data_IF_373774319680
#
_entry.id   IF_373774319680
#
_cell.length_a   1.000
_cell.length_b   1.000
_cell.length_c   1.000
_cell.angle_alpha   90.00
_cell.angle_beta   90.00
_cell.angle_gamma   90.00
#
_symmetry.space_group_name_H-M   'P 1'
#
loop_
_entity.id
_entity.type
_entity.pdbx_description
1 polymer ?
#
# COMPACT_ATOMS: atom_id res chain seq x y z
N UNK A 1 70.95 -69.24 -36.00
CA UNK A 1 70.61 -67.73 -36.04
C UNK A 1 69.79 -67.28 -35.24
N UNK A 2 70.34 -66.29 -34.67
CA UNK A 2 69.17 -65.22 -33.83
C UNK A 2 67.94 -65.05 -34.21
N UNK A 3 67.19 -65.27 -33.25
CA UNK A 3 65.70 -64.07 -33.18
C UNK A 3 65.53 -63.83 -31.78
N UNK A 4 66.25 -62.15 -31.90
CA UNK A 4 65.72 -61.45 -30.44
C UNK A 4 64.71 -60.82 -30.46
N UNK A 5 63.28 -61.20 -29.57
CA UNK A 5 62.19 -60.54 -29.53
C UNK A 5 62.27 -59.68 -28.56
N UNK A 6 62.49 -58.24 -29.02
CA UNK A 6 62.17 -56.98 -28.19
C UNK A 6 60.46 -56.96 -27.94
N UNK A 7 60.35 -57.36 -26.49
CA UNK A 7 59.01 -56.60 -26.21
C UNK A 7 59.07 -55.15 -25.13
N UNK A 8 58.12 -54.38 -26.11
CA UNK A 8 58.23 -53.06 -25.27
C UNK A 8 56.94 -52.86 -24.60
N UNK A 9 57.52 -52.52 -23.50
CA UNK A 9 56.52 -52.50 -22.25
C UNK A 9 55.77 -51.16 -22.53
N UNK A 10 54.60 -50.89 -22.52
CA UNK A 10 53.60 -49.70 -22.74
C UNK A 10 52.80 -49.05 -21.58
N UNK A 11 53.71 -48.29 -20.74
CA UNK A 11 52.43 -47.97 -19.52
C UNK A 11 51.31 -47.78 -19.60
N UNK A 12 49.91 -48.34 -19.49
CA UNK A 12 48.87 -47.72 -19.70
C UNK A 12 48.50 -46.25 -18.54
N UNK A 13 48.01 -45.59 -18.61
CA UNK A 13 47.90 -44.42 -17.97
C UNK A 13 45.93 -44.58 -17.65
N UNK A 14 45.74 -44.82 -16.36
CA UNK A 14 44.15 -44.97 -15.87
C UNK A 14 44.12 -43.48 -16.13
N UNK A 15 43.14 -42.64 -17.33
CA UNK A 15 42.47 -41.80 -16.68
C UNK A 15 40.86 -42.26 -16.03
N UNK A 16 40.91 -41.35 -14.65
CA UNK A 16 39.64 -41.28 -14.39
C UNK A 16 39.00 -40.54 -14.84
N UNK A 17 37.81 -40.38 -15.31
CA UNK A 17 36.99 -39.59 -16.08
C UNK A 17 35.67 -38.95 -14.68
N UNK A 18 36.22 -37.75 -14.50
CA UNK A 18 35.69 -36.90 -13.49
C UNK A 18 33.80 -36.69 -14.24
N UNK A 19 33.01 -37.33 -13.36
CA UNK A 19 31.50 -36.96 -14.21
C UNK A 19 31.44 -35.38 -13.35
N UNK A 20 31.38 -34.99 -14.42
CA UNK A 20 30.90 -33.38 -14.18
C UNK A 20 29.71 -33.54 -13.79
N UNK A 21 28.41 -33.44 -12.69
CA UNK A 21 27.17 -33.02 -12.25
C UNK A 21 26.98 -31.61 -12.85
N UNK A 22 26.00 -31.98 -14.14
CA UNK A 22 25.29 -30.51 -14.78
C UNK A 22 24.51 -29.74 -13.45
N UNK A 23 24.49 -28.71 -13.18
CA UNK A 23 23.56 -27.90 -12.55
C UNK A 23 22.40 -28.42 -12.65
N UNK A 24 21.20 -29.00 -11.84
CA UNK A 24 19.94 -29.12 -12.56
C UNK A 24 19.59 -27.43 -12.61
N UNK A 25 19.36 -27.16 -14.04
CA UNK A 25 18.77 -26.17 -13.98
C UNK A 25 16.92 -25.62 -14.09
N UNK A 26 16.71 -24.48 -13.05
CA UNK A 26 15.49 -24.48 -12.62
C UNK A 26 14.74 -24.26 -13.54
N UNK A 27 13.64 -25.35 -14.20
CA UNK A 27 13.00 -24.84 -15.00
C UNK A 27 11.72 -23.90 -14.50
N UNK A 28 11.86 -22.36 -14.84
CA UNK A 28 10.82 -21.87 -14.36
C UNK A 28 9.12 -22.27 -15.49
N UNK A 29 8.52 -22.44 -14.54
CA UNK A 29 6.93 -23.05 -15.09
C UNK A 29 6.71 -21.52 -15.63
N UNK A 30 6.61 -20.91 -16.63
CA UNK A 30 5.79 -19.69 -16.82
C UNK A 30 4.17 -20.42 -17.34
N UNK A 31 3.43 -19.71 -16.58
CA UNK A 31 1.77 -19.79 -17.42
C UNK A 31 1.75 -18.85 -18.02
N UNK A 32 1.48 -18.74 -18.97
CA UNK A 32 1.12 -17.06 -20.00
C UNK A 32 -0.41 -16.89 -19.16
N UNK A 33 -0.23 -15.40 -18.95
CA UNK A 33 -1.60 -14.90 -17.91
C UNK A 33 -2.00 -14.29 -19.72
N UNK A 34 -2.80 -15.03 -20.28
CA UNK A 34 -3.90 -14.95 -20.97
C UNK A 34 -4.67 -13.92 -21.07
N UNK A 35 -4.16 -12.31 -21.13
CA UNK A 35 -5.72 -11.23 -21.77
C UNK A 35 -6.73 -12.04 -21.78
N UNK A 36 -7.61 -11.95 -21.09
CA UNK A 36 -9.37 -12.55 -22.08
C UNK A 36 -9.03 -11.24 -23.04
N UNK A 37 -9.91 -11.34 -23.75
CA UNK A 37 -9.83 -10.61 -24.82
C UNK A 37 -11.05 -9.61 -24.78
N UNK A 38 -12.09 -10.46 -24.22
CA UNK A 38 -13.26 -9.74 -23.17
C UNK A 38 -13.46 -9.94 -22.00
N UNK A 39 -13.41 -8.64 -21.31
CA UNK A 39 -14.10 -8.72 -19.97
C UNK A 39 -15.60 -9.35 -20.04
N UNK A 40 -15.56 -9.97 -18.54
CA UNK A 40 -17.27 -10.51 -18.30
C UNK A 40 -18.02 -9.40 -18.87
N UNK A 41 -19.17 -9.76 -19.57
CA UNK A 41 -20.13 -8.53 -19.82
C UNK A 41 -20.54 -7.71 -18.54
N UNK A 42 -20.89 -8.25 -17.56
CA UNK A 42 -21.27 -7.60 -15.75
C UNK A 42 -19.70 -6.78 -15.79
N UNK A 43 -18.54 -7.20 -16.10
CA UNK A 43 -17.51 -6.05 -15.63
C UNK A 43 -17.84 -4.72 -16.69
N UNK A 44 -17.79 -4.68 -18.01
CA UNK A 44 -17.98 -4.26 -18.76
C UNK A 44 -19.27 -3.29 -18.74
N UNK A 45 -20.34 -3.75 -18.89
CA UNK A 45 -21.12 -2.59 -18.58
C UNK A 45 -21.37 -2.17 -17.56
N UNK A 46 -20.81 -2.35 -15.91
CA UNK A 46 -20.63 -1.47 -14.72
C UNK A 46 -18.88 -0.26 -15.16
N UNK A 47 -17.91 -0.86 -15.99
CA UNK A 47 -17.22 0.23 -16.59
C UNK A 47 -17.75 1.53 -17.20
N UNK A 48 -19.00 1.28 -17.90
CA UNK A 48 -19.19 2.64 -18.78
C UNK A 48 -20.03 3.55 -18.03
N UNK A 49 -20.55 2.95 -16.41
CA UNK A 49 -21.25 3.70 -15.49
C UNK A 49 -20.42 4.34 -14.18
N UNK A 50 -19.15 3.87 -14.29
CA UNK A 50 -18.26 4.86 -13.31
C UNK A 50 -17.73 5.85 -13.70
N UNK A 51 -17.69 6.53 -14.90
CA UNK A 51 -17.86 8.20 -15.80
C UNK A 51 -18.61 8.96 -15.53
N UNK A 52 -19.90 8.61 -14.55
CA UNK A 52 -20.76 9.54 -14.59
C UNK A 52 -21.01 9.65 -12.85
N UNK A 53 -20.75 11.11 -12.46
CA UNK A 53 -21.65 11.76 -11.50
C UNK A 53 -21.47 10.89 -10.45
N UNK A 54 -20.92 10.90 -9.32
CA UNK A 54 -20.86 10.91 -7.98
C UNK A 54 -19.25 11.21 -6.77
N UNK A 55 -18.16 11.74 -7.55
CA UNK A 55 -16.78 11.08 -7.18
C UNK A 55 -16.69 12.33 -6.59
N UNK A 56 -16.03 12.25 -5.74
CA UNK A 56 -14.79 13.37 -4.87
C UNK A 56 -13.70 13.08 -4.92
N UNK A 57 -13.03 14.63 -5.31
CA UNK A 57 -11.71 14.23 -6.16
C UNK A 57 -10.57 15.25 -5.01
N UNK A 58 -9.54 14.70 -4.22
CA UNK A 58 -8.65 15.20 -4.18
C UNK A 58 -7.39 15.30 -4.45
N UNK A 59 -6.73 16.69 -4.70
CA UNK A 59 -5.10 16.10 -4.75
C UNK A 59 -4.04 15.66 -3.76
N UNK A 60 -3.38 15.01 -4.25
CA UNK A 60 -2.53 13.79 -3.46
C UNK A 60 -1.14 15.10 -3.46
N UNK A 61 -0.50 15.16 -2.44
CA UNK A 61 0.93 15.87 -2.04
C UNK A 61 2.04 14.54 -2.05
N UNK A 62 2.65 14.90 -3.11
CA UNK A 62 3.69 13.86 -3.45
C UNK A 62 4.46 14.41 -2.28
N UNK A 63 5.64 13.77 -1.51
CA UNK A 63 6.53 14.27 -0.43
C UNK A 63 7.99 13.07 -1.43
N UNK A 64 8.47 13.58 -2.07
CA UNK A 64 9.55 13.17 -2.89
C UNK A 64 9.50 11.86 -2.92
N UNK A 65 7.98 11.03 -3.13
CA UNK A 65 8.08 9.54 -3.53
C UNK A 65 8.15 8.66 -2.14
N UNK A 66 8.57 9.44 -1.15
CA UNK A 66 8.42 8.71 0.61
C UNK A 66 6.75 8.39 0.76
N UNK A 67 6.07 9.85 0.48
CA UNK A 67 4.77 9.01 1.16
C UNK A 67 3.97 10.37 0.04
N UNK A 68 2.01 9.71 -0.05
CA UNK A 68 1.26 10.68 -1.00
C UNK A 68 0.55 11.47 0.26
N UNK A 69 0.42 12.97 0.56
CA UNK A 69 -0.69 13.38 1.57
C UNK A 69 -2.11 13.74 0.89
N UNK A 70 -2.87 13.49 2.22
CA UNK A 70 -4.35 14.11 1.38
C UNK A 70 -4.48 15.09 2.79
N UNK A 71 -5.25 15.80 2.67
CA UNK A 71 -6.18 16.88 3.93
C UNK A 71 -7.53 16.26 4.09
N UNK A 72 -7.89 16.05 5.55
CA UNK A 72 -9.05 15.67 5.99
C UNK A 72 -9.82 16.31 7.04
N UNK A 73 -10.91 16.70 7.34
CA UNK A 73 -11.17 17.88 7.76
C UNK A 73 -12.23 16.78 9.50
N UNK A 74 -11.78 16.65 10.25
CA UNK A 74 -12.50 16.12 11.59
C UNK A 74 -13.48 17.08 12.61
N UNK A 75 -14.75 16.75 12.67
CA UNK A 75 -15.47 17.33 13.66
C UNK A 75 -16.31 18.52 12.90
N UNK A 76 -17.02 18.68 14.11
CA UNK A 76 -18.16 20.63 13.88
C UNK A 76 -18.33 21.14 14.62
N UNK A 77 -17.68 22.20 14.57
CA UNK A 77 -16.88 22.82 13.18
C UNK A 77 -15.86 21.87 12.84
N UNK A 78 -15.04 21.61 11.64
CA UNK A 78 -13.78 20.35 10.72
C UNK A 78 -12.80 21.31 11.68
N UNK A 79 -12.28 20.83 11.85
CA UNK A 79 -10.56 20.43 12.19
C UNK A 79 -9.66 19.85 11.41
N UNK A 80 -8.87 20.35 11.06
CA UNK A 80 -7.81 20.06 9.33
C UNK A 80 -6.53 19.15 10.14
N UNK A 81 -6.27 18.06 9.23
CA UNK A 81 -5.20 17.30 8.96
C UNK A 81 -4.91 17.44 7.89
N UNK A 82 -2.96 16.96 7.81
CA UNK A 82 -2.17 16.27 6.32
C UNK A 82 -2.21 15.09 7.15
N UNK A 83 -2.90 14.13 6.27
CA UNK A 83 -2.43 12.19 6.81
C UNK A 83 -2.02 11.86 5.28
N UNK A 84 -1.21 10.77 6.05
CA UNK A 84 -0.88 9.93 4.92
C UNK A 84 -1.81 9.27 4.44
N UNK A 85 -2.27 8.93 3.09
CA UNK A 85 -3.11 7.78 2.72
C UNK A 85 -2.17 6.36 2.15
N UNK A 86 -3.18 5.50 2.85
CA UNK A 86 -2.29 4.35 2.79
C UNK A 86 -3.26 3.00 2.69
N UNK A 87 -3.17 2.29 1.82
CA UNK A 87 -3.60 1.37 1.60
C UNK A 87 -3.10 -0.27 2.21
N UNK A 88 -2.62 -0.05 2.70
CA UNK A 88 -1.72 -1.07 3.55
C UNK A 88 -2.31 -1.01 4.94
N UNK A 89 -2.67 -0.24 5.48
CA UNK A 89 -3.83 -0.26 6.57
C UNK A 89 -5.14 0.05 6.45
N UNK A 90 -6.21 0.37 7.66
CA UNK A 90 -7.44 0.36 7.37
C UNK A 90 -7.83 1.79 8.56
N UNK A 91 -7.27 1.66 9.50
CA UNK A 91 -7.95 3.03 10.49
C UNK A 91 -7.34 4.16 10.09
N UNK A 92 -7.98 5.02 10.26
CA UNK A 92 -8.02 6.60 10.11
C UNK A 92 -7.13 6.67 11.81
N UNK A 93 -6.41 7.51 11.76
CA UNK A 93 -6.16 7.94 13.05
C UNK A 93 -5.49 9.10 13.03
N UNK A 94 -5.42 10.16 13.88
CA UNK A 94 -4.86 11.43 14.25
C UNK A 94 -4.92 11.84 15.86
N UNK A 95 -3.32 12.49 16.01
CA UNK A 95 -3.03 12.72 17.56
C UNK A 95 -4.19 13.75 18.07
N UNK A 96 -4.78 13.45 19.48
CA UNK A 96 -5.41 14.12 20.02
C UNK A 96 -4.34 15.17 20.86
N UNK A 97 -4.96 16.39 21.26
CA UNK A 97 -4.50 17.57 22.40
C UNK A 97 -4.12 16.86 23.47
N UNK A 98 -4.44 15.74 23.85
CA UNK A 98 -3.49 14.98 25.41
C UNK A 98 -2.16 14.60 24.50
N UNK A 99 -1.82 14.28 23.28
CA UNK A 99 -0.47 13.90 23.07
C UNK A 99 0.52 14.83 23.34
N UNK A 100 1.91 14.53 24.11
CA UNK A 100 2.86 15.18 23.84
C UNK A 100 3.72 15.97 22.95
N UNK A 101 3.88 17.49 22.80
CA UNK A 101 4.63 17.98 21.84
C UNK A 101 5.85 17.45 21.18
N UNK A 102 6.53 16.52 22.09
CA UNK A 102 7.22 16.10 21.71
C UNK A 102 7.70 15.22 20.54
N UNK A 103 6.28 14.36 21.12
CA UNK A 103 5.40 13.34 20.20
C UNK A 103 4.81 13.79 19.51
N UNK A 104 3.82 14.59 18.92
CA UNK A 104 2.71 15.05 18.34
C UNK A 104 3.29 16.15 18.18
N UNK A 105 3.89 17.32 16.92
CA UNK A 105 4.64 18.15 16.81
C UNK A 105 3.80 19.42 16.15
N UNK A 106 2.72 18.96 15.61
CA UNK A 106 2.24 19.51 14.50
C UNK A 106 0.25 19.62 15.07
N UNK A 107 -0.37 19.74 13.99
CA UNK A 107 -2.16 20.00 14.71
C UNK A 107 -2.59 18.97 15.45
N UNK A 108 -3.15 19.37 16.44
CA UNK A 108 -3.74 18.15 17.56
C UNK A 108 -5.36 18.51 17.44
N UNK A 109 -5.69 17.38 17.51
CA UNK A 109 -7.59 17.24 17.61
C UNK A 109 -8.07 17.71 18.82
N UNK A 110 -8.97 18.30 19.28
CA UNK A 110 -9.82 18.92 20.74
C UNK A 110 -11.25 18.18 20.49
N UNK A 111 -11.07 17.68 21.71
CA UNK A 111 -12.38 16.79 21.24
C UNK A 111 -13.55 17.70 21.84
N UNK A 112 -13.25 18.71 22.38
CA UNK A 112 -14.17 19.68 23.00
C UNK A 112 -14.97 20.72 22.16
N UNK A 113 -14.29 21.01 20.85
CA UNK A 113 -14.16 22.31 20.17
C UNK A 113 -14.76 21.31 18.45
N UNK A 114 -15.51 20.01 19.26
CA UNK A 114 -16.20 19.30 18.25
C UNK A 114 -17.19 18.70 18.66
N UNK A 115 -18.47 19.42 17.97
CA UNK A 115 -19.90 19.14 18.35
C UNK A 115 -20.45 17.40 18.17
N UNK A 116 -19.65 17.22 17.40
CA UNK A 116 -20.25 15.74 16.95
C UNK A 116 -19.52 15.07 17.45
N UNK A 117 -17.92 15.23 18.55
CA UNK A 117 -17.60 14.02 18.85
C UNK A 117 -18.41 12.93 19.82
N UNK A 118 -17.54 11.90 19.69
CA UNK A 118 -17.93 10.64 20.89
C UNK A 118 -16.97 9.88 21.12
N UNK A 119 -16.81 10.07 22.22
CA UNK A 119 -15.55 8.68 22.57
C UNK A 119 -16.22 7.57 22.78
N UNK A 120 -15.44 6.17 22.31
CA UNK A 120 -15.83 4.77 22.30
C UNK A 120 -15.44 4.46 23.73
N UNK A 121 -14.47 5.27 24.42
CA UNK A 121 -13.96 4.53 25.70
C UNK A 121 -13.43 3.05 25.28
N UNK A 122 -12.84 2.65 23.98
CA UNK A 122 -12.30 1.72 23.83
C UNK A 122 -10.75 1.65 23.36
N UNK A 123 -9.62 1.13 23.64
CA UNK A 123 -8.39 1.33 23.79
C UNK A 123 -8.27 1.37 22.16
N UNK A 124 -7.12 2.03 22.22
CA UNK A 124 -6.55 2.71 20.69
C UNK A 124 -5.16 1.65 20.70
N UNK A 125 -4.32 0.59 19.57
CA UNK A 125 -3.44 0.91 19.78
C UNK A 125 -2.98 0.40 18.38
N UNK A 126 -1.99 0.73 17.54
CA UNK A 126 -1.16 0.41 16.28
C UNK A 126 0.27 0.07 16.58
N UNK A 127 1.05 -0.52 15.70
CA UNK A 127 1.72 -0.60 15.46
C UNK A 127 2.91 -0.83 14.07
N UNK A 128 3.66 0.13 13.88
CA UNK A 128 3.87 0.28 12.35
C UNK A 128 5.45 0.06 12.54
N UNK A 129 6.26 -1.25 11.76
CA UNK A 129 7.27 -1.38 11.83
C UNK A 129 7.72 -1.39 13.26
N UNK A 130 8.59 -0.68 13.60
CA UNK A 130 9.66 -0.17 15.33
C UNK A 130 8.82 1.02 15.86
N UNK A 131 7.53 1.47 15.50
CA UNK A 131 6.83 2.53 16.11
C UNK A 131 5.52 2.33 16.71
N UNK A 132 4.96 2.58 17.52
CA UNK A 132 3.63 2.90 18.02
C UNK A 132 2.84 3.40 18.22
N UNK A 133 1.41 3.47 18.37
CA UNK A 133 0.75 4.47 18.22
C UNK A 133 -0.38 4.03 19.65
N UNK A 134 -0.07 4.83 20.66
CA UNK A 134 -1.31 4.42 21.37
C UNK A 134 -2.69 5.87 21.84
N UNK A 135 -3.86 4.97 22.32
CA UNK A 135 -5.08 6.03 22.09
C UNK A 135 -6.02 5.19 22.79
N UNK A 136 -7.33 6.30 22.23
CA UNK A 136 -8.81 5.56 22.48
C UNK A 136 -9.03 5.40 21.07
N UNK A 137 -10.50 4.79 20.49
CA UNK A 137 -11.62 5.21 19.81
C UNK A 137 -12.29 5.76 20.07
N UNK A 138 -12.67 7.21 18.91
CA UNK A 138 -13.59 8.05 19.09
C UNK A 138 -14.79 7.76 17.17
N UNK A 139 -16.03 8.51 17.69
CA UNK A 139 -16.20 8.91 16.80
C UNK A 139 -16.81 10.26 16.03
N UNK A 140 -16.68 10.64 14.96
CA UNK A 140 -17.11 11.71 14.40
C UNK A 140 -17.41 12.41 12.89
N UNK A 141 -17.72 12.97 13.05
CA UNK A 141 -18.21 13.64 11.44
C UNK A 141 -16.65 13.91 10.81
N UNK A 142 -16.44 13.09 9.39
CA UNK A 142 -15.17 13.24 9.03
C UNK A 142 -15.51 13.77 7.35
N UNK A 143 -14.92 14.72 6.82
CA UNK A 143 -14.81 15.37 5.55
C UNK A 143 -14.01 14.98 4.61
N UNK A 144 -13.57 14.38 3.60
CA UNK A 144 -12.18 14.05 2.49
C UNK A 144 -12.76 14.73 1.47
N UNK A 145 -11.94 15.56 0.43
CA UNK A 145 -12.19 15.64 -0.76
C UNK A 145 -13.55 16.22 -0.94
N UNK A 146 -14.01 16.83 -0.27
CA UNK A 146 -15.21 17.62 0.23
C UNK A 146 -16.98 16.16 0.12
N UNK A 147 -16.43 14.88 0.37
CA UNK A 147 -16.73 13.77 0.59
C UNK A 147 -17.40 13.44 2.34
N UNK A 148 -18.11 13.68 3.05
CA UNK A 148 -18.76 13.63 4.14
C UNK A 148 -19.67 12.12 4.82
N UNK A 149 -18.60 11.60 5.82
CA UNK A 149 -19.54 10.95 6.47
C UNK A 149 -20.18 11.07 8.00
N UNK A 150 -20.90 10.43 8.75
CA UNK A 150 -20.99 10.82 9.87
C UNK A 150 -20.68 9.71 10.75
N UNK A 151 -20.12 9.80 12.24
CA UNK A 151 -20.17 8.54 12.93
C UNK A 151 -18.66 7.58 12.40
N UNK A 152 -18.20 8.09 12.16
CA UNK A 152 -16.76 7.20 11.46
C UNK A 152 -15.78 7.29 12.56
N UNK A 153 -15.39 6.02 12.34
CA UNK A 153 -14.76 5.36 13.82
C UNK A 153 -13.21 5.92 13.22
N UNK A 154 -12.50 6.34 14.41
CA UNK A 154 -11.24 6.65 14.41
C UNK A 154 -10.36 6.89 15.28
N UNK A 155 -8.90 6.86 15.44
CA UNK A 155 -7.92 6.52 16.62
C UNK A 155 -7.40 7.69 17.28
N UNK A 156 -8.32 8.09 18.42
CA UNK A 156 -7.32 9.44 18.91
C UNK A 156 -6.29 9.12 19.92
N UNK A 157 -4.90 9.43 19.33
CA UNK A 157 -3.59 9.36 19.28
C UNK A 157 -3.30 9.82 20.95
N UNK A 158 -3.00 9.48 21.79
CA UNK A 158 -2.32 9.79 23.13
C UNK A 158 -1.42 9.77 23.03
N UNK A 159 -0.37 8.86 22.34
CA UNK A 159 1.66 9.23 21.93
C UNK A 159 1.69 8.18 20.78
N UNK A 160 2.77 9.18 20.90
CA UNK A 160 3.15 8.32 19.19
C UNK A 160 4.62 7.93 19.63
N UNK A 161 5.32 7.21 19.07
CA UNK A 161 6.89 6.93 19.03
C UNK A 161 7.47 6.51 17.38
N UNK A 162 8.08 7.18 16.98
CA UNK A 162 9.04 6.79 15.78
C UNK A 162 8.12 6.50 14.55
N UNK A 163 6.88 7.63 14.64
CA UNK A 163 5.57 7.32 13.41
C UNK A 163 5.79 8.81 13.02
N UNK A 164 5.37 9.85 14.05
CA UNK A 164 5.25 11.41 13.31
C UNK A 164 6.70 11.79 14.15
N UNK A 165 7.27 11.99 12.62
CA UNK A 165 8.62 12.71 12.81
C UNK A 165 8.63 13.83 13.32
N UNK A 166 9.51 13.91 14.55
CA UNK A 166 10.09 15.27 14.40
C UNK A 166 11.43 15.57 14.09
N UNK A 167 11.80 16.65 13.21
CA UNK A 167 12.57 16.78 12.70
C UNK A 167 13.82 17.02 13.30
N UNK A 168 13.69 17.61 14.33
CA UNK A 168 14.85 17.65 15.50
C UNK A 168 15.15 16.50 16.25
N UNK A 169 14.52 15.05 16.24
CA UNK A 169 15.35 13.69 16.74
C UNK A 169 15.63 12.87 15.44
N UNK A 170 16.14 13.31 14.39
CA UNK A 170 16.35 12.70 13.79
C UNK A 170 18.59 13.53 13.07
N UNK A 171 19.14 12.25 14.01
CA UNK A 171 20.69 12.86 13.79
C UNK A 171 20.65 11.91 12.45
N UNK A 172 21.01 12.47 11.13
CA UNK A 172 21.13 12.23 10.37
C UNK A 172 22.16 12.87 9.93
N UNK A 173 23.62 12.29 9.21
CA UNK A 173 24.74 12.70 9.36
C UNK A 173 25.10 13.21 8.01
N UNK A 174 24.10 13.87 7.41
CA UNK A 174 23.73 14.91 6.61
C UNK A 174 22.85 15.97 6.25
N UNK A 175 24.38 16.93 6.74
CA UNK A 175 23.66 18.36 6.60
C UNK A 175 22.85 19.25 6.16
N UNK A 176 23.53 18.56 4.21
CA UNK A 176 22.74 18.62 3.30
C UNK A 176 21.27 18.88 2.71
N UNK A 177 20.58 18.74 3.46
CA UNK A 177 18.89 17.84 3.09
C UNK A 177 17.72 18.11 3.45
N UNK A 178 18.44 18.62 5.57
CA UNK A 178 17.36 18.82 6.31
C UNK A 178 17.13 20.40 6.69
N UNK A 179 17.96 21.61 6.05
CA UNK A 179 17.44 22.80 5.66
C UNK A 179 16.58 23.06 4.83
N UNK A 180 15.88 22.96 4.27
CA UNK A 180 14.51 23.39 3.01
C UNK A 180 13.64 23.00 3.27
N UNK A 181 12.46 22.77 4.35
CA UNK A 181 11.78 22.05 4.32
C UNK A 181 10.48 22.64 5.67
N UNK A 182 10.50 23.89 5.64
CA UNK A 182 9.62 24.45 6.58
C UNK A 182 7.88 24.95 5.89
N UNK A 183 8.11 24.55 5.11
CA UNK A 183 6.57 25.22 4.05
C UNK A 183 5.80 24.21 4.03
N UNK A 184 6.36 22.88 4.01
CA UNK A 184 6.17 21.50 3.50
C UNK A 184 5.45 20.87 3.87
N UNK A 185 3.63 19.79 3.33
CA UNK A 185 2.46 19.70 4.49
C UNK A 185 3.20 18.67 5.21
N UNK A 186 3.55 18.27 6.45
CA UNK A 186 3.99 17.59 7.55
C UNK A 186 2.87 16.34 7.57
N UNK A 187 3.15 15.15 7.50
CA UNK A 187 2.26 13.76 7.84
C UNK A 187 1.60 14.34 9.48
N UNK A 188 0.78 14.07 9.76
CA UNK A 188 -0.06 14.15 11.00
C UNK A 188 -0.99 13.49 11.01
N UNK A 189 -0.82 11.55 11.18
CA UNK A 189 -1.84 11.03 11.11
C UNK A 189 -1.37 10.14 9.57
N UNK A 190 -2.54 9.15 9.74
CA UNK A 190 -2.77 7.99 8.32
C UNK A 190 -4.16 8.30 8.08
N UNK A 191 -4.51 7.90 6.73
CA UNK A 191 -6.03 7.21 6.38
C UNK A 191 -6.04 5.93 5.74
N UNK A 192 -6.16 5.44 6.63
CA UNK A 192 -6.43 3.75 5.94
C UNK A 192 -7.24 3.27 4.86
N UNK A 193 -7.02 3.11 3.95
CA UNK A 193 -8.16 2.48 3.00
C UNK A 193 -8.01 0.70 2.65
N UNK A 194 -7.63 0.08 4.33
CA UNK A 194 -8.07 -1.07 4.05
C UNK A 194 -9.24 -1.57 4.16
N UNK A 195 -9.37 -2.88 4.09
CA UNK A 195 -10.20 -3.51 4.53
C UNK A 195 -11.31 -3.31 6.11
N UNK A 196 -12.01 -3.54 6.38
CA UNK A 196 -12.55 -3.82 7.98
C UNK A 196 -11.81 -4.72 8.79
N UNK A 197 -11.51 -5.54 8.35
CA UNK A 197 -10.54 -6.86 9.23
C UNK A 197 -9.18 -6.03 9.28
N UNK A 198 -8.83 -5.31 8.87
CA UNK A 198 -7.06 -5.11 8.97
C UNK A 198 -7.43 -3.75 10.26
N UNK A 199 -8.27 -3.45 10.32
CA UNK A 199 -8.42 -2.27 11.33
C UNK A 199 -8.08 -3.19 12.84
N UNK A 200 -7.20 -2.35 14.10
CA UNK A 200 -6.32 -2.76 15.00
C UNK A 200 -7.63 -2.96 15.78
N UNK A 201 -8.95 -3.08 15.59
CA UNK A 201 -10.07 -2.89 16.50
C UNK A 201 -9.98 -4.49 16.29
N UNK A 202 -10.02 -5.08 14.98
CA UNK A 202 -10.59 -6.61 14.80
C UNK A 202 -9.53 -7.20 15.09
N UNK A 203 -7.81 -6.75 15.57
CA UNK A 203 -6.86 -7.53 15.46
C UNK A 203 -7.38 -7.83 16.95
N UNK A 204 -7.39 -6.82 17.68
CA UNK A 204 -7.41 -6.59 19.28
C UNK A 204 -9.31 -7.85 19.84
N UNK A 205 -9.61 -8.08 18.93
CA UNK A 205 -10.69 -8.99 19.18
C UNK A 205 -11.98 -7.62 19.70
N UNK A 206 -12.01 -6.33 19.68
CA UNK A 206 -12.92 -5.46 19.63
C UNK A 206 -14.37 -5.59 18.28
N UNK A 207 -13.96 -6.18 17.34
CA UNK A 207 -14.30 -6.65 16.08
C UNK A 207 -14.05 -5.43 14.76
N UNK A 208 -14.56 -6.15 14.06
CA UNK A 208 -14.14 -5.03 12.39
C UNK A 208 -15.21 -3.88 12.61
N UNK A 209 -14.72 -2.63 12.17
CA UNK A 209 -15.54 -1.24 11.68
C UNK A 209 -15.18 -1.43 10.23
N UNK A 210 -16.64 -0.31 9.63
CA UNK A 210 -16.35 0.48 7.92
C UNK A 210 -14.92 1.27 8.90
N UNK A 211 -13.86 0.94 7.56
CA UNK A 211 -13.33 2.42 7.26
C UNK A 211 -13.63 3.21 6.23
N UNK A 212 -13.04 4.48 6.64
CA UNK A 212 -13.76 6.15 5.41
C UNK A 212 -13.99 5.62 4.63
N UNK A 213 -13.36 4.38 3.27
CA UNK A 213 -14.03 4.30 2.06
C UNK A 213 -15.44 3.42 1.94
N UNK A 214 -15.43 2.31 3.19
CA UNK A 214 -16.24 1.36 3.29
C UNK A 214 -17.62 2.61 3.59
N UNK A 215 -17.49 3.60 4.97
CA UNK A 215 -18.57 4.37 5.21
C UNK A 215 -18.94 4.93 4.08
N UNK A 216 -18.27 5.37 2.72
CA UNK A 216 -18.55 6.38 1.97
C UNK A 216 -19.99 5.45 1.44
N UNK A 217 -19.60 4.18 0.87
CA UNK A 217 -20.80 3.39 0.35
C UNK A 217 -22.28 3.43 0.61
N UNK A 218 -21.83 3.06 2.40
CA UNK A 218 -22.70 2.38 3.22
C UNK A 218 -23.69 3.68 3.38
N UNK A 219 -22.82 4.70 3.58
CA UNK A 219 -23.71 5.87 3.91
C UNK A 219 -24.39 6.61 2.75
N UNK A 220 -24.23 5.77 1.08
CA UNK A 220 -24.94 6.01 0.04
C UNK A 220 -24.20 7.22 -0.32
N UNK A 221 -23.04 7.92 0.05
CA UNK A 221 -22.20 9.38 -0.13
C UNK A 221 -21.73 9.18 -1.79
N UNK A 222 -20.82 7.80 -1.95
CA UNK A 222 -20.75 7.84 -3.11
C UNK A 222 -21.42 6.52 -3.97
N UNK A 223 -21.93 6.71 -4.93
CA UNK A 223 -22.77 5.41 -5.98
C UNK A 223 -22.36 4.08 -6.39
N UNK A 224 -20.86 4.31 -6.50
CA UNK A 224 -19.77 3.27 -7.01
C UNK A 224 -18.96 3.33 -6.01
N UNK A 225 -19.41 1.41 -5.18
CA UNK A 225 -18.28 1.10 -4.07
C UNK A 225 -16.66 1.17 -5.26
N UNK A 226 -15.66 2.24 -4.93
CA UNK A 226 -14.52 2.44 -5.87
C UNK A 226 -13.79 3.08 -5.49
N UNK A 227 -12.55 3.66 -5.28
CA UNK A 227 -11.83 4.42 -5.42
C UNK A 227 -10.69 4.16 -6.55
N UNK A 228 -9.60 5.56 -7.03
CA UNK A 228 -9.01 5.70 -7.62
C UNK A 228 -7.76 6.60 -7.11
N UNK A 229 -6.22 5.75 -7.81
CA UNK A 229 -5.19 6.47 -6.97
C UNK A 229 -4.50 6.90 -8.31
N UNK A 230 -4.14 8.09 -8.66
CA UNK A 230 -3.10 8.90 -9.59
C UNK A 230 -1.77 8.99 -9.15
N UNK A 231 -0.90 8.42 -9.24
CA UNK A 231 0.42 9.01 -8.73
C UNK A 231 1.74 9.48 -9.92
N UNK A 232 1.45 10.55 -9.86
CA UNK A 232 2.70 11.04 -10.53
C UNK A 232 4.28 11.00 -10.30
N UNK A 233 4.77 11.62 -11.23
CA UNK A 233 6.10 10.77 -10.59
C UNK A 233 6.69 10.94 -9.59
N UNK A 234 7.64 9.64 -8.83
CA UNK A 234 7.93 10.02 -7.52
C UNK A 234 8.75 11.05 -7.20
N UNK A 235 9.55 11.75 -8.09
CA UNK A 235 11.30 12.35 -8.05
C UNK A 235 10.10 14.46 -8.05
N UNK A 236 8.83 13.87 -8.51
CA UNK A 236 8.01 15.39 -8.57
C UNK A 236 7.37 16.17 -7.16
N UNK A 237 7.99 16.68 -6.48
CA UNK A 237 7.43 17.31 -4.81
C UNK A 237 6.21 17.66 -5.33
N UNK A 238 5.44 18.11 -4.46
CA UNK A 238 4.33 19.04 -4.37
C UNK A 238 2.66 17.86 -4.64
N UNK A 239 1.70 18.99 -4.50
CA UNK A 239 0.00 18.51 -5.19
C UNK A 239 0.03 18.34 -6.36
N UNK A 240 0.75 17.12 -6.57
CA UNK A 240 0.98 16.35 -8.08
C UNK A 240 0.22 14.98 -8.20
N UNK A 241 -0.36 14.24 -7.41
CA UNK A 241 -0.89 13.45 -7.09
C UNK A 241 -2.70 13.32 -7.36
N UNK A 242 -3.55 12.73 -7.53
CA UNK A 242 -4.93 12.61 -6.65
C UNK A 242 -5.64 11.12 -6.43
N UNK A 243 -6.40 11.65 -5.87
CA UNK A 243 -7.24 10.44 -5.23
C UNK A 243 -9.12 10.84 -5.76
N UNK A 244 -9.50 9.90 -6.44
CA UNK A 244 -11.00 10.26 -6.92
C UNK A 244 -11.55 8.80 -5.36
N UNK A 245 -12.43 9.07 -4.85
CA UNK A 245 -13.94 8.26 -3.80
C UNK A 245 -14.98 8.46 -5.17
N UNK A 246 -15.78 6.98 -5.42
CA UNK A 246 -16.54 6.74 -6.16
C UNK A 246 -16.87 6.45 -7.57
N UNK A 247 -15.22 7.17 -8.62
CA UNK A 247 -14.80 7.12 -9.62
C UNK A 247 -13.68 7.27 -10.17
N UNK A 248 -13.76 7.16 -11.03
CA UNK A 248 -12.32 7.03 -12.32
C UNK A 248 -12.43 8.22 -12.99
N UNK A 249 -10.58 9.07 -13.15
CA UNK A 249 -10.68 10.12 -14.14
C UNK A 249 -10.00 9.33 -15.29
N UNK A 250 -10.42 9.04 -16.58
CA UNK A 250 -10.02 8.48 -18.00
C UNK A 250 -9.06 9.35 -18.63
N UNK A 251 -8.79 10.58 -17.96
CA UNK A 251 -7.31 11.34 -18.76
C UNK A 251 -6.29 10.88 -17.91
N UNK A 252 -6.43 9.78 -16.97
CA UNK A 252 -5.51 9.91 -16.18
C UNK A 252 -4.45 8.27 -17.13
N UNK A 253 -5.26 7.71 -17.66
CA UNK A 253 -4.79 6.28 -18.15
C UNK A 253 -5.26 6.52 -19.57
N UNK A 254 -4.61 5.32 -20.67
CA UNK A 254 -5.00 4.84 -21.51
C UNK A 254 -5.52 3.66 -21.89
N UNK A 255 -6.21 3.48 -22.64
CA UNK A 255 -7.08 2.05 -22.55
C UNK A 255 -7.91 1.71 -21.64
N UNK A 256 -7.89 0.55 -21.68
CA UNK A 256 -8.87 -0.21 -20.45
C UNK A 256 -8.29 -0.70 -19.18
N UNK A 257 -8.82 -0.27 -18.28
CA UNK A 257 -8.64 -1.27 -17.04
C UNK A 257 -8.57 -2.31 -16.78
N UNK A 258 -7.50 -2.97 -16.41
CA UNK A 258 -7.71 -4.49 -16.18
C UNK A 258 -7.96 -5.05 -14.37
N UNK A 259 -8.78 -5.76 -14.58
CA UNK A 259 -9.19 -6.17 -13.25
C UNK A 259 -8.87 -7.66 -12.75
N UNK A 260 -8.07 -7.75 -11.70
CA UNK A 260 -8.19 -8.84 -10.60
C UNK A 260 -8.52 -8.85 -9.45
N UNK A 261 -9.17 -10.12 -9.26
CA UNK A 261 -9.70 -10.34 -8.15
C UNK A 261 -8.96 -10.18 -7.06
N UNK A 262 -9.34 -9.51 -6.01
CA UNK A 262 -8.65 -9.57 -4.60
C UNK A 262 -8.89 -10.71 -3.91
N UNK A 263 -7.92 -11.49 -3.78
CA UNK A 263 -7.17 -12.78 -3.20
C UNK A 263 -7.49 -12.34 -1.46
N UNK A 264 -8.96 -13.28 -0.59
CA UNK A 264 -8.96 -13.74 0.47
C UNK A 264 -8.35 -14.30 1.18
N UNK A 265 -7.49 -14.07 2.46
CA UNK A 265 -6.54 -14.66 3.39
C UNK A 265 -7.15 -16.12 4.16
N UNK A 266 -7.00 -16.92 3.30
CA UNK A 266 -7.82 -18.36 3.85
C UNK A 266 -6.59 -18.79 4.32
N UNK A 267 -6.95 -19.55 5.66
CA UNK A 267 -5.36 -20.29 5.86
C UNK A 267 -4.31 -21.01 5.40
N UNK A 268 -3.40 -20.72 5.37
CA UNK A 268 -1.88 -21.73 4.96
C UNK A 268 -2.15 -22.77 6.18
N UNK A 269 -2.64 -23.62 6.63
CA UNK A 269 -2.33 -24.96 7.28
C UNK A 269 -1.03 -25.27 6.89
N UNK A 270 -0.33 -24.94 7.33
CA UNK A 270 0.88 -25.78 8.65
C UNK A 270 2.61 -25.18 8.75
N UNK A 271 2.45 -25.48 10.57
CA UNK A 271 3.69 -25.82 10.87
C UNK A 271 5.35 -25.37 10.00
N UNK A 272 5.12 -23.86 10.88
CA UNK A 272 6.55 -23.27 11.47
C UNK A 272 6.41 -21.90 12.61
N UNK A 273 6.95 -22.29 13.75
CA UNK A 273 6.36 -21.44 15.23
C UNK A 273 6.77 -20.28 14.39
N UNK A 274 5.92 -18.94 14.86
CA UNK A 274 5.44 -17.39 14.81
C UNK A 274 5.24 -16.65 13.56
N UNK A 275 4.72 -17.50 12.85
CA UNK A 275 3.72 -16.73 12.01
C UNK A 275 1.64 -16.70 12.24
N UNK A 276 1.30 -15.79 12.67
CA UNK A 276 -0.25 -15.19 13.35
C UNK A 276 -0.96 -16.66 12.33
N UNK A 277 -1.69 -17.26 12.87
CA UNK A 277 -2.97 -18.35 12.26
C UNK A 277 -4.04 -17.18 11.91
N UNK A 278 -3.54 -16.73 10.69
CA UNK A 278 -5.52 -16.20 10.06
C UNK A 278 -6.28 -17.02 9.46
N UNK A 279 -7.21 -17.02 10.41
CA UNK A 279 -8.12 -18.31 9.97
C UNK A 279 -9.27 -16.97 9.45
N UNK A 280 -9.33 -16.35 8.27
CA UNK A 280 -9.93 -15.77 7.37
C UNK A 280 -10.75 -16.00 6.79
N UNK A 281 -11.89 -16.41 6.13
CA UNK A 281 -12.74 -16.60 4.57
C UNK A 281 -13.10 -15.05 4.23
N UNK A 282 -12.51 -14.05 4.36
CA UNK A 282 -12.59 -12.94 3.58
C UNK A 282 -11.29 -11.93 3.35
N UNK A 283 -11.72 -10.86 2.39
CA UNK A 283 -10.55 -9.98 2.35
C UNK A 283 -9.83 -8.90 3.14
N UNK A 284 -8.69 -8.96 3.81
CA UNK A 284 -8.09 -8.63 4.47
C UNK A 284 -6.95 -7.49 3.90
N UNK A 285 -6.09 -7.81 2.60
CA UNK A 285 -5.65 -6.75 1.96
C UNK A 285 -5.83 -6.51 0.38
N UNK A 286 -5.65 -5.51 0.26
CA UNK A 286 -5.91 -5.39 -1.52
C UNK A 286 -4.75 -6.19 -2.19
N UNK A 287 -4.66 -7.69 -2.37
CA UNK A 287 -3.77 -8.42 -2.29
C UNK A 287 -4.37 -9.01 -3.92
N UNK A 288 -4.07 -9.13 -4.88
CA UNK A 288 -3.84 -10.05 -6.08
C UNK A 288 -3.06 -11.00 -6.07
N UNK A 289 -3.50 -12.31 -7.14
CA UNK A 289 -2.84 -13.04 -7.52
C UNK A 289 -1.42 -12.78 -8.54
N UNK A 290 -0.25 -12.68 -8.44
CA UNK A 290 0.46 -12.45 -9.63
C UNK A 290 1.38 -13.58 -9.26
N UNK A 291 2.53 -13.79 -10.85
CA UNK A 291 3.43 -14.94 -10.88
C UNK A 291 4.69 -14.30 -10.25
N UNK A 292 4.89 -12.83 -10.37
CA UNK A 292 6.21 -12.30 -10.10
C UNK A 292 5.77 -11.09 -9.88
N UNK A 293 6.84 -10.31 -10.15
CA UNK A 293 6.92 -8.49 -10.02
C UNK A 293 7.88 -8.00 -10.58
N UNK A 294 8.05 -7.35 -11.22
CA UNK A 294 9.50 -7.09 -12.18
C UNK A 294 9.97 -5.39 -12.32
N UNK A 295 11.12 -5.15 -11.96
CA UNK A 295 11.35 -3.93 -12.07
C UNK A 295 12.06 -3.50 -12.39
N UNK A 296 11.95 -2.46 -13.72
CA UNK A 296 13.24 -2.33 -14.82
C UNK A 296 13.61 -0.90 -14.89
N UNK A 297 15.16 -0.98 -14.46
CA UNK A 297 15.71 0.71 -13.93
C UNK A 297 16.56 0.61 -15.38
N UNK A 298 16.13 1.67 -16.30
CA UNK A 298 16.70 2.01 -17.55
C UNK A 298 17.97 3.01 -17.35
N UNK A 299 19.45 2.36 -16.37
CA UNK A 299 20.33 3.33 -16.66
C UNK A 299 21.19 3.22 -18.11
N UNK A 300 21.14 5.09 -18.46
CA UNK A 300 21.89 5.24 -19.95
C UNK A 300 23.37 5.20 -18.94
N UNK A 301 24.10 4.15 -19.07
CA UNK A 301 25.45 3.90 -19.28
C UNK A 301 25.87 2.68 -19.58
N UNK A 302 26.69 2.56 -20.26
CA UNK A 302 27.17 1.29 -20.56
C UNK A 302 27.99 0.38 -19.41
N UNK A 303 27.70 -0.96 -19.41
CA UNK A 303 28.55 -2.06 -20.13
C UNK A 303 28.65 -3.30 -18.88
N UNK A 304 27.90 -4.50 -19.49
CA UNK A 304 27.97 -5.66 -19.17
C UNK A 304 28.19 -6.18 -17.60
N UNK A 305 26.62 -6.42 -17.06
CA UNK A 305 26.59 -7.76 -16.31
C UNK A 305 25.17 -8.65 -16.30
N UNK A 306 25.44 -9.43 -17.43
CA UNK A 306 24.34 -10.66 -17.75
C UNK A 306 23.44 -11.30 -16.48
N UNK A 307 22.76 -10.60 -15.57
CA UNK A 307 21.61 -11.10 -14.63
C UNK A 307 20.21 -11.06 -15.59
N UNK A 308 20.23 -11.91 -16.35
CA UNK A 308 18.70 -11.99 -16.67
C UNK A 308 17.51 -12.51 -16.03
N UNK A 309 17.29 -11.30 -15.45
CA UNK A 309 15.76 -11.03 -15.63
C UNK A 309 14.74 -10.28 -16.16
N UNK A 310 14.68 -11.14 -17.09
CA UNK A 310 13.41 -11.09 -18.34
C UNK A 310 11.74 -11.19 -17.22
N UNK A 311 11.48 -9.54 -17.22
CA UNK A 311 10.63 -9.84 -17.23
C UNK A 311 9.69 -8.24 -17.60
N UNK A 312 8.71 -8.33 -18.36
CA UNK A 312 8.17 -7.45 -19.03
C UNK A 312 7.04 -7.02 -17.78
N UNK A 313 6.99 -5.95 -17.53
CA UNK A 313 5.54 -4.93 -17.11
C UNK A 313 5.63 -4.03 -18.12
N UNK A 314 5.61 -3.66 -19.46
CA UNK A 314 5.76 -2.11 -19.57
C UNK A 314 4.87 -1.93 -19.41
N UNK A 315 4.98 -0.50 -18.10
CA UNK A 315 4.35 0.91 -18.11
C UNK A 315 5.22 0.97 -19.01
N UNK A 316 5.59 2.16 -20.21
CA UNK A 316 5.99 2.79 -21.11
C UNK A 316 5.23 4.30 -20.53
N UNK A 317 5.03 4.41 -19.43
CA UNK A 317 4.61 6.19 -18.92
C UNK A 317 5.03 6.44 -17.43
N UNK A 318 5.44 7.61 -17.34
CA UNK A 318 5.74 8.13 -15.76
C UNK A 318 4.36 8.55 -15.58
N UNK A 319 3.66 7.62 -15.35
CA UNK A 319 1.81 7.88 -15.15
C UNK A 319 1.49 6.34 -14.77
N UNK A 320 0.90 6.13 -13.53
CA UNK A 320 0.54 5.08 -13.36
C UNK A 320 -0.65 5.36 -12.23
N UNK A 321 -2.17 4.84 -13.09
CA UNK A 321 -3.39 5.15 -12.54
C UNK A 321 -3.53 3.32 -12.35
N UNK A 322 -4.41 3.29 -10.76
CA UNK A 322 -4.65 2.58 -9.99
C UNK A 322 -6.24 2.65 -9.64
N UNK A 323 -7.11 1.80 -9.69
CA UNK A 323 -8.40 1.38 -9.46
C UNK A 323 -8.64 0.06 -8.64
N UNK A 324 -9.16 0.52 -7.34
CA UNK A 324 -9.48 -0.42 -6.53
C UNK A 324 -11.29 -0.41 -6.30
N UNK A 325 -11.33 -1.77 -6.15
CA UNK A 325 -13.00 -2.28 -5.75
C UNK A 325 -13.16 -2.99 -5.09
N UNK A 326 -14.14 -2.51 -3.90
CA UNK A 326 -14.81 -3.09 -2.84
C UNK A 326 -16.55 -3.83 -3.37
N UNK A 327 -16.70 -4.90 -2.09
CA UNK A 327 -17.91 -4.87 -1.72
C UNK A 327 -18.57 -4.84 -0.65
N UNK A 328 -19.55 -4.33 -0.64
CA UNK A 328 -20.40 -3.77 0.65
C UNK A 328 -21.28 -4.47 1.24
N UNK A 329 -21.33 -5.97 0.42
CA UNK A 329 -22.73 -6.80 1.34
C UNK A 329 -21.74 -7.94 2.20
#
# INVERSE_FOLDING_TARGET
>A
MHISCAAVITLLSFYAATVSSSPTEKRILRVPIQRRSQPDSIISSQLKKYGKRDSYMSTLFNDLGSQYLINVSIGTPGQNFTVTLDTGSADLWVPGNTCPAADCPNNLFDPSASSTYKSLNQPFTLTYGIGNVNGTYATDTITVAGATIQNQQFGLASDTKQILTNPSTITVSSENALSKRDDTPKANGILGLGYPRLTAASSKGQGPYNPFVFNLAAQNVISDPIFSIYLNNANTDGWVGEVIFGGTDQTKFKGNLTYLPVVPLSSVAKASKKRATLNTGGNYYWMVNAHGVAVTYTNSTSSSDTGIINTTATTNSSNAAVSLSFNTT
#
